data_IF_048448788222
#
_entry.id   IF_048448788222
#
_cell.length_a   1.000
_cell.length_b   1.000
_cell.length_c   1.000
_cell.angle_alpha   90.00
_cell.angle_beta   90.00
_cell.angle_gamma   90.00
#
_symmetry.space_group_name_H-M   'P 1'
#
loop_
_entity.id
_entity.type
_entity.pdbx_description
1 polymer ?
#
# COMPACT_ATOMS: atom_id res chain seq x y z
N UNK A 1 -10.23 8.03 -10.23
CA UNK A 1 -9.94 8.26 -8.92
C UNK A 1 -7.92 8.41 -8.93
N UNK A 2 -7.37 9.18 -9.26
CA UNK A 2 -6.15 9.35 -9.20
C UNK A 2 -5.02 8.10 -8.41
N UNK A 3 -5.60 7.76 -7.31
CA UNK A 3 -4.88 7.07 -6.26
C UNK A 3 -4.85 5.85 -6.28
N UNK A 4 -3.69 5.00 -5.97
CA UNK A 4 -4.89 3.11 -6.02
C UNK A 4 -4.90 2.84 -4.51
N UNK A 5 -4.41 3.49 -3.83
CA UNK A 5 -5.00 3.60 -2.57
C UNK A 5 -5.95 3.59 -2.04
N UNK A 6 -6.50 4.25 -2.90
CA UNK A 6 -7.91 5.10 -2.10
C UNK A 6 -9.21 4.07 -3.03
N UNK A 7 -8.80 3.10 -3.51
CA UNK A 7 -9.52 1.98 -4.42
C UNK A 7 -9.57 0.55 -3.12
N UNK A 8 -8.74 0.83 -2.34
CA UNK A 8 -8.80 -0.27 -1.51
C UNK A 8 -9.46 -0.22 -0.38
N UNK A 9 -10.47 -1.34 0.33
CA UNK A 9 -11.01 -1.06 1.42
C UNK A 9 -10.42 -1.53 2.52
N UNK A 10 -9.80 -0.43 2.85
CA UNK A 10 -9.33 -0.79 4.74
C UNK A 10 -9.44 -1.12 5.63
N UNK A 11 -11.26 -1.53 5.68
CA UNK A 11 -11.67 -2.27 6.54
C UNK A 11 -11.55 -3.66 6.62
N UNK A 12 -11.26 -4.39 4.85
CA UNK A 12 -11.29 -5.76 4.58
C UNK A 12 -9.93 -6.76 4.82
N UNK A 13 -9.05 -5.60 5.03
CA UNK A 13 -7.83 -5.85 5.05
C UNK A 13 -7.37 -6.01 6.32
N UNK A 14 -6.25 -7.47 6.21
CA UNK A 14 -5.33 -7.90 8.06
C UNK A 14 -4.28 -7.33 8.01
N UNK A 15 -3.53 -6.59 8.65
CA UNK A 15 -2.41 -6.47 8.55
C UNK A 15 -1.98 -7.43 9.98
N UNK A 16 -0.47 -7.37 9.74
CA UNK A 16 0.81 -7.08 8.35
C UNK A 16 0.22 -7.87 7.83
N UNK A 17 0.78 -6.83 6.33
CA UNK A 17 1.03 -7.84 5.07
C UNK A 17 1.77 -6.78 4.41
N UNK A 18 2.36 -7.83 2.97
CA UNK A 18 2.77 -7.01 2.02
C UNK A 18 2.21 -7.62 0.66
N UNK A 19 1.70 -6.43 0.27
CA UNK A 19 0.65 -6.07 -1.27
C UNK A 19 1.40 -5.68 -1.97
N UNK A 20 1.04 -6.36 -3.77
CA UNK A 20 1.79 -5.64 -4.77
C UNK A 20 0.39 -4.34 -4.41
N UNK A 21 0.79 -3.02 -4.97
CA UNK A 21 0.17 -1.94 -4.56
C UNK A 21 -0.82 -1.19 -6.13
N UNK A 22 0.73 -1.40 -6.67
CA UNK A 22 0.78 -1.21 -8.56
C UNK A 22 1.58 -1.86 -9.18
N UNK A 23 1.59 -1.72 -10.57
CA UNK A 23 2.19 -2.38 -11.52
C UNK A 23 2.46 -1.43 -12.68
N UNK A 24 3.30 -0.78 -12.65
CA UNK A 24 3.84 0.41 -14.15
C UNK A 24 4.21 -0.03 -14.96
N UNK A 25 4.06 0.57 -16.53
CA UNK A 25 4.88 -0.25 -17.15
C UNK A 25 5.05 1.32 -18.19
N UNK A 26 6.25 1.45 -17.94
CA UNK A 26 7.11 2.55 -17.84
C UNK A 26 7.72 2.89 -19.73
N UNK A 27 7.43 4.22 -20.48
CA UNK A 27 7.06 4.42 -21.64
C UNK A 27 8.77 3.56 -22.86
N UNK A 28 9.19 3.55 -21.71
CA UNK A 28 11.36 2.34 -22.13
C UNK A 28 11.19 1.43 -22.00
N UNK A 29 9.99 0.50 -21.52
CA UNK A 29 9.95 -1.04 -21.25
C UNK A 29 10.39 -1.01 -19.85
N UNK A 30 10.18 -0.41 -19.25
CA UNK A 30 10.85 -0.92 -17.79
C UNK A 30 9.76 -0.71 -16.96
N UNK A 31 9.43 -1.88 -15.84
CA UNK A 31 8.32 -1.93 -15.26
C UNK A 31 8.38 -1.88 -13.26
N UNK A 32 7.82 -0.75 -13.38
CA UNK A 32 7.64 -0.41 -11.67
C UNK A 32 6.64 -0.89 -11.28
N UNK A 33 7.18 -1.33 -9.74
CA UNK A 33 6.19 -2.54 -9.14
C UNK A 33 6.30 -1.20 -7.83
N UNK A 34 4.71 -1.22 -6.76
CA UNK A 34 5.01 -0.22 -6.27
C UNK A 34 4.26 -1.54 -4.85
N UNK A 35 4.82 -1.97 -3.68
CA UNK A 35 4.89 -2.40 -2.79
C UNK A 35 3.64 -1.80 -1.58
N UNK A 36 3.22 -2.24 -1.05
CA UNK A 36 2.66 -1.66 0.52
C UNK A 36 2.95 -2.77 1.56
N UNK A 37 3.43 -2.43 2.22
CA UNK A 37 4.21 -3.01 3.30
C UNK A 37 3.39 -2.61 4.71
N UNK A 38 2.51 -3.09 5.38
CA UNK A 38 1.74 -2.99 5.94
C UNK A 38 1.92 -3.37 7.36
N UNK A 39 2.28 -2.41 8.60
CA UNK A 39 2.80 -2.90 9.63
C UNK A 39 1.54 -2.87 10.59
N UNK A 40 0.42 -2.05 10.53
CA UNK A 40 -0.17 -1.66 11.29
C UNK A 40 -1.75 -1.80 10.72
N UNK A 41 -2.86 -1.92 11.43
CA UNK A 41 -4.28 -2.16 10.91
C UNK A 41 -4.83 -0.82 10.68
N UNK A 42 -5.31 -0.51 10.10
CA UNK A 42 -5.81 0.28 9.11
C UNK A 42 -6.85 0.99 10.11
N UNK A 43 -7.18 1.81 10.83
CA UNK A 43 -7.44 2.49 11.79
C UNK A 43 -7.96 2.29 13.04
N UNK A 44 -7.06 1.04 13.77
CA UNK A 44 -6.83 0.70 15.04
C UNK A 44 -5.84 0.34 15.80
N UNK A 45 -4.29 0.73 15.13
CA UNK A 45 -3.15 0.86 15.43
C UNK A 45 -2.69 1.75 14.37
N UNK A 46 -1.46 2.03 14.85
CA UNK A 46 -0.34 3.08 14.23
C UNK A 46 1.20 2.87 14.83
N UNK A 47 1.97 3.25 13.91
CA UNK A 47 3.52 3.24 14.44
C UNK A 47 3.77 4.61 15.32
N UNK A 48 3.74 4.76 16.42
CA UNK A 48 4.77 5.35 17.24
C UNK A 48 5.89 5.87 16.88
N UNK A 49 6.00 7.49 16.68
CA UNK A 49 7.08 7.92 16.02
C UNK A 49 7.95 8.05 17.17
N UNK A 50 9.40 8.05 17.13
CA UNK A 50 10.60 8.01 18.22
C UNK A 50 10.30 9.58 18.25
N UNK A 51 10.37 10.14 19.51
CA UNK A 51 11.14 12.04 19.82
C UNK A 51 12.12 11.78 20.03
#
# INVERSE_FOLDING_TARGET
MNVESFNLDHRKVSAPYVRVADIKHLPHGDVLTKYDIRFCQPNKEHLTMPV
#
